data_IF_714246576198
#
_entry.id   IF_714246576198
#
_cell.length_a   1.000
_cell.length_b   1.000
_cell.length_c   1.000
_cell.angle_alpha   90.00
_cell.angle_beta   90.00
_cell.angle_gamma   90.00
#
_symmetry.space_group_name_H-M   'P 1'
#
loop_
_entity.id
_entity.type
_entity.pdbx_description
1 polymer ?
#
# COMPACT_ATOMS: atom_id res chain seq x y z
N UNK A 1 -18.16 -16.71 12.53
CA UNK A 1 -18.84 -16.75 11.30
C UNK A 1 -19.59 -16.05 10.68
N UNK A 2 -19.55 -14.50 10.73
CA UNK A 2 -20.22 -13.86 10.32
C UNK A 2 -19.46 -13.48 8.54
N UNK A 3 -20.13 -14.18 7.37
CA UNK A 3 -19.95 -13.42 6.34
C UNK A 3 -20.75 -12.48 5.88
N UNK A 4 -20.35 -11.60 4.69
CA UNK A 4 -20.97 -10.12 5.07
C UNK A 4 -22.84 -10.82 3.74
N UNK A 5 -23.54 -10.22 4.77
CA UNK A 5 -24.86 -9.76 4.17
C UNK A 5 -24.63 -9.35 2.99
N UNK A 6 -24.70 -10.11 1.64
CA UNK A 6 -24.53 -9.78 0.22
C UNK A 6 -26.22 -9.55 0.22
N UNK A 7 -26.57 -8.32 -0.02
CA UNK A 7 -27.95 -8.03 -0.42
C UNK A 7 -28.09 -9.38 -1.79
N UNK A 8 -29.67 -9.64 -1.40
CA UNK A 8 -30.22 -10.51 -2.48
C UNK A 8 -30.17 -10.49 -3.57
N UNK A 9 -30.42 -9.17 -4.34
CA UNK A 9 -29.85 -9.25 -5.77
C UNK A 9 -28.51 -9.46 -6.08
N UNK A 10 -27.19 -9.26 -5.27
CA UNK A 10 -25.93 -9.59 -6.09
C UNK A 10 -25.66 -11.26 -5.46
N UNK A 11 -26.66 -11.90 -4.26
CA UNK A 11 -26.78 -13.54 -3.82
C UNK A 11 -27.23 -13.74 -5.33
N UNK A 12 -28.29 -13.43 -6.13
CA UNK A 12 -29.27 -14.03 -7.07
C UNK A 12 -27.32 -14.01 -8.20
N UNK A 13 -27.11 -12.78 -8.50
CA UNK A 13 -25.98 -13.01 -9.53
C UNK A 13 -25.10 -13.71 -9.33
N UNK A 14 -24.51 -14.10 -8.29
CA UNK A 14 -23.51 -14.99 -8.09
C UNK A 14 -23.82 -16.26 -8.29
N UNK A 15 -25.11 -16.93 -7.95
CA UNK A 15 -25.66 -17.63 -8.07
C UNK A 15 -25.57 -18.28 -9.73
N UNK A 16 -25.92 -17.45 -10.74
CA UNK A 16 -26.02 -17.48 -11.84
C UNK A 16 -24.91 -17.60 -12.58
N UNK A 17 -23.70 -16.77 -11.98
CA UNK A 17 -22.26 -16.71 -12.37
C UNK A 17 -21.74 -18.26 -12.29
N UNK A 18 -22.15 -18.71 -10.43
CA UNK A 18 -21.94 -19.66 -10.20
C UNK A 18 -19.78 -19.80 -10.00
N UNK A 19 -19.44 -20.17 -10.94
CA UNK A 19 -17.64 -20.26 -10.92
C UNK A 19 -17.04 -18.98 -11.70
N UNK A 20 -16.03 -18.94 -11.16
CA UNK A 20 -15.17 -18.05 -12.05
C UNK A 20 -13.60 -18.25 -12.00
N UNK A 21 -12.92 -18.18 -12.96
CA UNK A 21 -11.29 -18.38 -12.87
C UNK A 21 -10.66 -16.93 -12.20
N UNK A 22 -11.14 -16.03 -12.56
CA UNK A 22 -10.46 -14.65 -12.51
C UNK A 22 -11.59 -13.73 -11.78
N UNK A 23 -11.55 -13.45 -10.52
CA UNK A 23 -12.22 -11.90 -9.82
C UNK A 23 -11.48 -10.59 -9.82
N UNK A 24 -11.72 -9.74 -10.68
CA UNK A 24 -10.87 -8.15 -10.64
C UNK A 24 -11.73 -7.52 -9.67
N UNK A 25 -11.42 -7.16 -8.11
CA UNK A 25 -12.08 -5.75 -8.02
C UNK A 25 -11.76 -4.77 -8.35
N UNK A 26 -12.63 -3.52 -8.11
CA UNK A 26 -12.57 -1.97 -8.25
C UNK A 26 -13.30 -1.37 -7.27
N UNK A 27 -12.33 -1.49 -6.09
CA UNK A 27 -13.42 -0.37 -5.10
C UNK A 27 -13.45 0.92 -5.34
N UNK A 28 -14.73 1.49 -4.85
CA UNK A 28 -15.02 2.89 -5.62
C UNK A 28 -15.77 3.67 -4.50
N UNK A 29 -15.10 5.51 -4.83
CA UNK A 29 -15.72 6.19 -3.60
C UNK A 29 -15.90 7.83 -4.54
N UNK A 30 -17.10 8.05 -5.14
CA UNK A 30 -17.22 9.31 -6.15
C UNK A 30 -16.26 9.33 -7.21
N UNK A 31 -16.14 8.19 -7.81
CA UNK A 31 -14.76 8.21 -8.98
C UNK A 31 -15.67 8.07 -10.64
N UNK A 32 -16.81 8.97 -10.40
CA UNK A 32 -17.23 8.37 -11.78
C UNK A 32 -16.46 9.43 -12.78
N UNK A 33 -16.10 9.83 -12.77
CA UNK A 33 -14.96 10.75 -13.83
C UNK A 33 -13.08 9.87 -14.69
N UNK A 34 -13.23 8.97 -13.76
CA UNK A 34 -12.22 7.73 -14.02
C UNK A 34 -12.23 6.44 -13.97
N UNK A 35 -13.44 5.91 -13.17
CA UNK A 35 -13.60 4.54 -13.25
C UNK A 35 -13.59 3.64 -14.31
N UNK A 36 -14.66 4.78 -15.34
CA UNK A 36 -14.92 4.29 -16.82
C UNK A 36 -13.39 3.71 -17.69
N UNK A 37 -12.72 4.27 -17.32
CA UNK A 37 -11.09 4.04 -18.05
C UNK A 37 -10.90 2.57 -17.70
N UNK A 38 -10.70 2.91 -16.21
CA UNK A 38 -9.71 1.34 -15.15
C UNK A 38 -11.13 0.73 -15.69
N UNK A 39 -12.45 0.08 -15.73
CA UNK A 39 -13.06 -0.73 -16.11
C UNK A 39 -12.93 -1.12 -17.34
N UNK A 40 -12.61 -0.16 -18.73
CA UNK A 40 -12.70 -0.70 -19.83
C UNK A 40 -11.04 -1.73 -20.22
N UNK A 41 -10.32 -1.15 -19.43
CA UNK A 41 -8.88 -1.16 -19.34
C UNK A 41 -8.37 -2.68 -18.74
N UNK A 42 -9.18 -2.53 -17.53
CA UNK A 42 -9.36 -4.17 -17.33
C UNK A 42 -10.16 -5.35 -18.05
N UNK A 43 -11.45 -4.86 -18.54
CA UNK A 43 -12.23 -5.29 -19.75
C UNK A 43 -11.15 -6.06 -20.54
N UNK A 44 -10.64 -4.84 -21.29
CA UNK A 44 -9.66 -5.38 -22.93
C UNK A 44 -8.23 -6.57 -21.81
N UNK A 45 -7.77 -6.51 -20.99
CA UNK A 45 -6.78 -7.14 -20.39
C UNK A 45 -7.04 -8.32 -20.56
N UNK A 46 -8.52 -8.73 -19.66
CA UNK A 46 -9.21 -9.64 -19.02
C UNK A 46 -9.30 -10.83 -20.96
N UNK A 47 -9.60 -9.84 -21.85
CA UNK A 47 -10.11 -10.65 -23.00
C UNK A 47 -8.79 -11.08 -23.60
N UNK A 48 -7.77 -9.88 -24.13
CA UNK A 48 -6.69 -10.03 -24.43
C UNK A 48 -5.62 -11.50 -24.10
N UNK A 49 -5.41 -11.48 -22.83
CA UNK A 49 -4.53 -12.09 -22.15
C UNK A 49 -5.30 -13.36 -21.50
N UNK A 50 -6.65 -13.42 -21.44
CA UNK A 50 -7.38 -14.75 -20.48
C UNK A 50 -8.62 -15.08 -21.17
N UNK A 51 -8.23 -15.03 -22.58
CA UNK A 51 -9.56 -15.08 -23.31
C UNK A 51 -10.28 -16.78 -22.94
N UNK A 52 -9.78 -17.96 -22.52
CA UNK A 52 -10.26 -19.08 -21.86
C UNK A 52 -11.07 -18.94 -20.87
N UNK A 53 -10.51 -18.12 -19.96
CA UNK A 53 -10.82 -17.84 -18.16
C UNK A 53 -12.12 -17.45 -18.33
N UNK A 54 -13.13 -17.66 -17.56
CA UNK A 54 -14.29 -16.85 -16.53
C UNK A 54 -13.91 -15.82 -15.87
N UNK A 55 -14.22 -14.93 -16.27
CA UNK A 55 -13.75 -13.88 -15.36
C UNK A 55 -14.89 -12.91 -14.56
N UNK A 56 -14.68 -12.14 -13.90
CA UNK A 56 -15.75 -10.98 -13.21
C UNK A 56 -15.00 -10.50 -12.60
N UNK A 57 -15.48 -8.54 -13.18
CA UNK A 57 -14.82 -7.89 -12.60
C UNK A 57 -15.97 -6.99 -11.38
N UNK A 58 -15.65 -6.91 -10.43
CA UNK A 58 -16.83 -6.45 -9.01
C UNK A 58 -16.55 -5.09 -8.84
N UNK A 59 -17.22 -4.24 -9.19
CA UNK A 59 -17.04 -3.05 -7.94
C UNK A 59 -17.51 -3.09 -7.00
N UNK A 60 -16.84 -2.53 -5.79
CA UNK A 60 -17.13 -2.61 -4.86
C UNK A 60 -17.42 -0.79 -4.52
N UNK A 61 -18.79 -0.27 -4.40
CA UNK A 61 -18.96 0.87 -4.39
C UNK A 61 -18.91 1.35 -2.69
N UNK A 62 -18.31 2.14 -2.13
CA UNK A 62 -18.47 3.00 -0.93
C UNK A 62 -19.72 4.30 -0.89
N UNK A 63 -21.16 3.88 -1.35
CA UNK A 63 -21.86 4.58 -1.26
C UNK A 63 -21.96 5.94 -2.23
N UNK A 64 -21.30 5.83 -3.36
CA UNK A 64 -20.80 6.69 -3.95
C UNK A 64 -22.16 7.62 -4.55
N UNK A 65 -22.74 8.92 -4.82
CA UNK A 65 -23.29 9.50 -5.22
C UNK A 65 -23.69 10.68 -6.43
N UNK A 66 -22.49 10.43 -7.45
CA UNK A 66 -21.69 10.81 -8.32
C UNK A 66 -22.23 10.03 -9.79
N UNK A 67 -22.62 9.04 -9.60
CA UNK A 67 -23.06 8.47 -10.67
C UNK A 67 -21.78 7.13 -10.92
N UNK A 68 -21.25 6.56 -9.84
CA UNK A 68 -19.91 5.98 -10.29
C UNK A 68 -20.25 4.50 -10.69
N UNK A 69 -21.10 3.92 -10.15
CA UNK A 69 -22.12 2.61 -10.27
C UNK A 69 -22.44 2.58 -11.92
N UNK A 70 -23.30 3.77 -12.59
CA UNK A 70 -23.98 3.55 -13.75
C UNK A 70 -22.76 3.79 -14.25
N UNK A 71 -21.28 4.51 -14.28
CA UNK A 71 -20.69 4.56 -15.11
C UNK A 71 -19.35 3.08 -15.42
N UNK A 72 -19.98 2.51 -14.32
CA UNK A 72 -19.57 1.04 -14.05
C UNK A 72 -20.57 0.25 -15.02
N UNK A 73 -21.39 0.39 -14.92
CA UNK A 73 -22.80 -0.66 -15.63
C UNK A 73 -22.78 -0.28 -17.05
N UNK A 74 -22.48 0.87 -17.87
CA UNK A 74 -22.82 1.28 -19.14
C UNK A 74 -21.43 1.22 -19.64
N UNK A 75 -19.76 1.03 -18.88
CA UNK A 75 -18.30 0.93 -19.69
C UNK A 75 -18.58 -0.58 -20.04
N UNK A 76 -18.56 -0.42 -21.48
CA UNK A 76 -18.53 -2.30 -22.56
C UNK A 76 -16.78 -1.35 -23.49
N UNK A 77 -16.39 -2.44 -23.47
CA UNK A 77 -15.41 -2.41 -24.94
C UNK A 77 -16.69 -2.87 -26.28
N UNK A 78 -16.84 -1.77 -27.06
CA UNK A 78 -18.32 -2.11 -27.79
C UNK A 78 -17.32 -2.95 -29.30
N UNK A 79 -16.03 -3.16 -29.53
CA UNK A 79 -15.34 -3.61 -30.04
C UNK A 79 -14.04 -4.85 -29.88
N UNK A 80 -14.31 -5.37 -29.25
CA UNK A 80 -13.56 -6.89 -28.84
C UNK A 80 -12.63 -7.41 -30.28
N UNK A 81 -13.62 -6.98 -31.22
CA UNK A 81 -13.26 -8.25 -32.76
C UNK A 81 -12.04 -7.20 -33.37
N UNK A 82 -11.79 -5.59 -33.45
CA UNK A 82 -10.79 -4.94 -33.81
C UNK A 82 -9.53 -4.78 -32.89
N UNK A 83 -9.73 -5.20 -31.90
CA UNK A 83 -8.57 -5.37 -30.97
C UNK A 83 -8.14 -6.76 -30.38
N UNK A 84 -8.56 -7.99 -30.80
CA UNK A 84 -8.17 -9.18 -30.66
C UNK A 84 -7.72 -9.85 -31.78
N UNK A 85 -7.18 -10.45 -31.96
CA UNK A 85 -6.38 -11.55 -33.15
C UNK A 85 -7.01 -13.27 -33.00
N UNK A 86 -8.20 -13.07 -31.70
CA UNK A 86 -8.74 -14.38 -31.34
C UNK A 86 -9.99 -13.94 -30.90
N UNK A 87 -10.87 -14.95 -31.07
CA UNK A 87 -12.15 -14.78 -30.58
C UNK A 87 -12.28 -15.13 -29.06
N UNK A 88 -12.73 -14.29 -27.89
CA UNK A 88 -13.05 -14.87 -27.03
C UNK A 88 -13.89 -15.90 -26.61
N UNK A 89 -13.53 -16.70 -26.07
CA UNK A 89 -14.39 -18.36 -25.89
C UNK A 89 -15.08 -18.04 -24.09
N UNK A 90 -14.75 -17.62 -23.47
CA UNK A 90 -15.12 -17.40 -22.10
C UNK A 90 -15.95 -16.17 -22.04
N UNK A 91 -17.06 -15.87 -20.89
CA UNK A 91 -18.13 -14.57 -20.76
C UNK A 91 -16.95 -13.56 -19.86
N UNK A 92 -17.21 -12.29 -19.62
CA UNK A 92 -16.38 -11.55 -18.44
C UNK A 92 -17.96 -11.30 -17.90
N UNK A 93 -18.52 -11.39 -16.49
CA UNK A 93 -19.20 -11.06 -15.75
C UNK A 93 -19.26 -9.49 -15.24
N UNK A 94 -19.98 -8.27 -15.21
CA UNK A 94 -19.68 -7.18 -14.05
C UNK A 94 -20.71 -7.43 -13.21
N UNK A 95 -20.26 -6.98 -11.58
CA UNK A 95 -21.03 -7.07 -10.57
C UNK A 95 -20.58 -5.44 -10.08
N UNK A 96 -22.13 -4.71 -9.87
CA UNK A 96 -21.69 -3.66 -9.37
C UNK A 96 -22.74 -3.19 -8.13
N UNK A 97 -22.21 -2.81 -6.83
CA UNK A 97 -23.22 -2.70 -5.84
C UNK A 97 -22.15 -2.10 -4.49
N UNK A 98 -23.17 -1.13 -3.84
CA UNK A 98 -22.75 -0.63 -2.82
C UNK A 98 -22.37 -1.59 -1.32
N UNK A 99 -20.98 -1.73 -1.19
CA UNK A 99 -20.51 -2.58 0.17
C UNK A 99 -21.43 -2.17 1.25
N UNK A 100 -20.81 -3.62 1.95
CA UNK A 100 -21.86 -3.10 3.77
C UNK A 100 -20.71 -3.05 4.68
N UNK A 101 -20.36 -2.24 5.45
CA UNK A 101 -19.58 -1.96 6.71
C UNK A 101 -18.97 -1.03 7.17
N UNK A 102 -17.74 -0.66 7.72
CA UNK A 102 -17.22 0.57 7.71
C UNK A 102 -16.80 1.16 6.87
N UNK A 103 -16.95 2.42 6.38
CA UNK A 103 -16.34 2.92 5.05
C UNK A 103 -15.14 2.70 5.39
N UNK A 104 -14.96 2.62 3.78
CA UNK A 104 -13.03 2.59 4.12
C UNK A 104 -12.85 1.31 2.58
N UNK A 105 -11.95 0.93 2.55
CA UNK A 105 -10.89 0.91 0.83
C UNK A 105 -10.83 -0.81 1.88
N UNK A 106 -10.83 -1.07 2.86
CA UNK A 106 -10.67 -2.41 3.16
C UNK A 106 -11.74 -3.36 3.45
N UNK A 107 -13.46 -2.37 3.72
CA UNK A 107 -14.53 -2.96 3.95
C UNK A 107 -14.84 -3.53 2.06
N UNK A 108 -14.41 -2.84 1.39
CA UNK A 108 -14.64 -2.96 -0.18
C UNK A 108 -13.56 -4.37 -0.88
N UNK A 109 -12.43 -4.16 -0.06
CA UNK A 109 -11.49 -5.47 -0.66
C UNK A 109 -12.24 -6.59 0.38
N UNK A 110 -12.59 -6.69 1.80
CA UNK A 110 -13.54 -7.73 2.16
C UNK A 110 -14.56 -7.95 0.93
N UNK A 111 -15.86 -7.27 0.41
CA UNK A 111 -16.46 -7.61 0.06
C UNK A 111 -15.80 -8.47 -1.61
N UNK A 112 -15.02 -8.31 -1.91
CA UNK A 112 -14.22 -8.94 -3.59
C UNK A 112 -13.75 -10.00 -2.77
N UNK A 113 -13.12 -10.25 -1.44
CA UNK A 113 -12.21 -11.41 -1.03
C UNK A 113 -13.44 -12.74 -0.74
N UNK A 114 -14.32 -12.16 -0.57
CA UNK A 114 -16.00 -12.81 -0.22
C UNK A 114 -16.34 -13.75 -1.37
N UNK A 115 -16.45 -12.41 -2.58
CA UNK A 115 -17.17 -12.70 -4.28
C UNK A 115 -16.37 -13.76 -4.36
N UNK A 116 -14.99 -13.55 -4.38
CA UNK A 116 -13.66 -14.61 -5.08
C UNK A 116 -13.76 -16.09 -4.15
N UNK A 117 -14.07 -16.22 -2.87
CA UNK A 117 -14.38 -17.39 -1.67
C UNK A 117 -15.28 -18.27 -2.56
N UNK A 118 -16.76 -16.94 -2.76
CA UNK A 118 -18.05 -17.09 -3.58
C UNK A 118 -17.96 -18.65 -5.03
N UNK A 119 -17.02 -17.82 -5.86
CA UNK A 119 -17.00 -18.24 -6.74
C UNK A 119 -15.74 -19.10 -7.50
N UNK A 120 -15.02 -19.68 -6.09
CA UNK A 120 -13.81 -20.55 -6.45
C UNK A 120 -13.17 -20.00 -6.80
N UNK A 121 -12.97 -18.38 -6.99
CA UNK A 121 -11.61 -18.08 -7.77
C UNK A 121 -10.39 -18.60 -7.58
N UNK A 122 -9.56 -18.95 -8.73
CA UNK A 122 -8.25 -19.46 -8.85
C UNK A 122 -7.23 -18.28 -8.60
N UNK A 123 -7.23 -16.86 -9.25
CA UNK A 123 -6.59 -15.50 -9.16
C UNK A 123 -8.00 -14.93 -8.95
N UNK A 124 -7.32 -13.56 -8.35
CA UNK A 124 -7.82 -12.43 -8.50
C UNK A 124 -6.53 -11.23 -8.51
N UNK A 125 -7.20 -10.28 -8.80
CA UNK A 125 -6.57 -8.91 -8.66
C UNK A 125 -7.60 -7.26 -8.25
N UNK A 126 -6.64 -6.35 -7.43
CA UNK A 126 -7.98 -5.65 -7.00
C UNK A 126 -6.83 -4.30 -7.43
N UNK A 127 -7.65 -3.27 -8.54
CA UNK A 127 -6.91 -1.65 -9.22
C UNK A 127 -7.59 -1.03 -8.31
N UNK A 128 -6.89 0.59 -8.14
CA UNK A 128 -7.82 1.50 -7.68
C UNK A 128 -8.93 1.94 -8.78
N UNK A 129 -9.72 3.06 -8.88
CA UNK A 129 -10.73 3.33 -9.48
C UNK A 129 -10.45 4.78 -10.30
N UNK A 130 -9.56 5.58 -9.79
CA UNK A 130 -9.06 6.58 -9.95
C UNK A 130 -7.70 6.69 -10.78
N UNK A 131 -7.41 5.43 -11.24
CA UNK A 131 -5.94 5.25 -11.96
C UNK A 131 -6.29 5.59 -13.74
N UNK A 132 -5.16 6.89 -14.08
CA UNK A 132 -5.41 7.52 -14.83
C UNK A 132 -4.25 6.33 -16.15
N UNK A 133 -3.38 6.05 -15.67
CA UNK A 133 -2.00 5.50 -15.99
C UNK A 133 -2.40 3.96 -16.30
N UNK A 134 -3.57 3.11 -15.82
CA UNK A 134 -4.01 1.74 -15.96
C UNK A 134 -4.36 1.50 -17.20
N UNK A 135 -3.53 0.01 -17.63
CA UNK A 135 -3.49 -0.02 -19.36
C UNK A 135 -3.88 -2.32 -19.04
N UNK A 136 -4.04 -2.15 -20.49
CA UNK A 136 -4.80 -3.75 -20.43
C UNK A 136 -3.28 -4.79 -20.00
N UNK A 137 -2.46 -4.44 -20.01
CA UNK A 137 -1.17 -5.13 -19.41
C UNK A 137 -1.19 -5.14 -18.31
N UNK A 138 -1.60 -4.38 -17.43
CA UNK A 138 -1.71 -4.83 -15.92
C UNK A 138 -2.57 -5.83 -15.40
N UNK A 139 -3.52 -6.37 -16.21
CA UNK A 139 -3.97 -7.84 -16.06
C UNK A 139 -3.56 -8.83 -16.25
N UNK A 140 -2.48 -9.12 -17.22
CA UNK A 140 -1.63 -9.88 -17.81
C UNK A 140 -1.12 -9.95 -16.00
N UNK A 141 -0.06 -8.90 -15.96
CA UNK A 141 1.24 -8.44 -14.84
C UNK A 141 0.71 -8.61 -13.59
N UNK A 142 -0.37 -8.75 -13.27
CA UNK A 142 -1.06 -9.31 -11.75
C UNK A 142 -1.58 -10.51 -11.73
N UNK A 143 -1.96 -10.83 -12.68
CA UNK A 143 -3.07 -11.97 -12.23
C UNK A 143 -2.21 -13.58 -13.01
N UNK A 144 -1.11 -13.37 -14.59
CA UNK A 144 -0.12 -14.59 -14.38
C UNK A 144 0.82 -14.96 -13.83
N UNK A 145 1.26 -13.96 -13.11
CA UNK A 145 2.01 -14.73 -11.78
C UNK A 145 1.38 -15.83 -11.04
N UNK A 146 -0.03 -15.44 -10.31
CA UNK A 146 -0.50 -16.10 -10.12
C UNK A 146 -1.06 -17.64 -10.43
N UNK A 147 -1.62 -17.37 -11.50
CA UNK A 147 -2.24 -18.32 -12.24
C UNK A 147 -1.13 -19.35 -12.91
N UNK A 148 -0.03 -18.93 -13.67
CA UNK A 148 0.85 -20.07 -14.26
C UNK A 148 2.22 -19.74 -13.45
N UNK A 149 2.53 -18.61 -12.76
CA UNK A 149 3.45 -18.83 -11.53
C UNK A 149 3.49 -19.64 -10.21
N UNK A 150 2.58 -20.03 -10.10
CA UNK A 150 2.10 -20.17 -8.52
C UNK A 150 2.71 -19.29 -7.62
N UNK A 151 2.17 -17.78 -7.40
CA UNK A 151 2.44 -17.02 -6.54
C UNK A 151 0.87 -16.78 -6.21
N UNK A 152 0.99 -16.64 -4.55
CA UNK A 152 0.00 -16.06 -3.86
C UNK A 152 -0.40 -14.76 -3.56
N UNK A 153 0.53 -13.49 -4.10
CA UNK A 153 0.84 -12.08 -3.19
C UNK A 153 1.68 -11.09 -4.77
N UNK A 154 1.04 -10.76 -5.59
CA UNK A 154 2.03 -10.03 -6.42
C UNK A 154 2.06 -8.67 -6.31
N UNK A 155 2.78 -8.08 -5.74
CA UNK A 155 3.03 -6.30 -5.47
C UNK A 155 3.06 -5.85 -6.74
N UNK A 156 2.47 -4.30 -6.35
CA UNK A 156 2.80 -3.18 -7.34
C UNK A 156 4.36 -3.07 -7.21
N UNK A 157 4.85 -2.81 -8.65
CA UNK A 157 6.13 -1.63 -8.60
C UNK A 157 5.67 -1.04 -9.90
N UNK A 158 6.02 0.10 -9.39
CA UNK A 158 5.77 1.81 -10.31
C UNK A 158 6.84 2.20 -10.16
N UNK A 159 7.20 3.28 -11.35
CA UNK A 159 7.87 4.77 -11.23
C UNK A 159 6.81 5.45 -10.50
N UNK A 160 7.59 6.29 -9.40
CA UNK A 160 7.51 7.52 -9.35
C UNK A 160 8.45 8.43 -9.57
N UNK A 161 7.93 9.95 -8.98
CA UNK A 161 8.71 10.57 -8.94
C UNK A 161 9.42 10.91 -8.08
N UNK A 162 10.74 10.79 -7.32
CA UNK A 162 11.61 10.94 -6.34
C UNK A 162 11.32 11.86 -5.18
N UNK A 163 10.34 12.44 -5.50
CA UNK A 163 9.49 13.26 -3.74
C UNK A 163 7.98 12.61 -3.99
N UNK A 164 7.67 11.93 -5.00
CA UNK A 164 6.12 10.60 -4.21
C UNK A 164 6.78 9.71 -3.40
N UNK A 165 5.58 9.31 -2.52
CA UNK A 165 5.57 8.29 -1.67
C UNK A 165 6.49 8.15 -0.22
N UNK A 166 7.18 9.56 0.03
CA UNK A 166 7.51 9.93 0.86
C UNK A 166 7.36 9.09 2.09
N UNK A 167 6.27 8.89 2.47
CA UNK A 167 6.01 7.48 3.59
C UNK A 167 6.37 6.02 3.19
N UNK A 168 6.07 5.53 2.32
CA UNK A 168 6.55 4.22 1.48
C UNK A 168 8.16 4.25 1.69
N UNK A 169 8.56 5.37 0.90
CA UNK A 169 10.37 5.30 0.87
C UNK A 169 10.99 5.68 2.35
N UNK A 170 10.59 6.42 3.28
CA UNK A 170 11.45 6.52 4.42
C UNK A 170 10.75 5.89 5.35
N UNK A 171 9.73 5.34 5.76
CA UNK A 171 9.29 4.85 6.79
C UNK A 171 8.83 3.00 6.23
N UNK A 172 7.58 3.03 5.20
CA UNK A 172 7.43 1.37 5.51
C UNK A 172 8.09 0.46 4.54
N UNK A 173 8.62 1.02 3.65
CA UNK A 173 9.69 -0.07 2.87
C UNK A 173 10.74 -0.22 3.82
N UNK A 174 11.63 0.22 4.53
CA UNK A 174 12.67 0.36 5.18
C UNK A 174 12.30 -0.56 6.58
N UNK A 175 11.27 -0.36 6.62
CA UNK A 175 11.00 -1.04 8.30
C UNK A 175 10.11 -2.18 7.87
N UNK A 176 9.24 -2.67 6.70
CA UNK A 176 8.78 -4.13 6.38
C UNK A 176 9.80 -4.73 5.50
N UNK A 177 10.72 -4.16 4.61
CA UNK A 177 12.19 -4.43 5.07
C UNK A 177 13.01 -5.46 6.19
N UNK A 178 13.26 -4.54 7.07
CA UNK A 178 14.20 -5.44 8.17
C UNK A 178 13.57 -6.18 8.71
N UNK A 179 11.99 -5.98 8.57
CA UNK A 179 11.02 -6.69 9.82
C UNK A 179 10.91 -8.39 9.16
N UNK A 180 10.62 -8.58 7.30
CA UNK A 180 10.15 -9.54 7.20
C UNK A 180 11.17 -9.97 5.82
N UNK A 181 12.48 -9.37 6.36
CA UNK A 181 13.19 -9.95 5.23
C UNK A 181 12.93 -9.69 3.13
N UNK A 182 12.19 -9.28 3.10
CA UNK A 182 11.92 -9.36 1.80
C UNK A 182 11.72 -7.95 1.19
N UNK A 183 12.45 -7.94 -0.01
CA UNK A 183 12.79 -6.51 -0.87
C UNK A 183 11.28 -6.24 -1.79
N UNK A 184 9.69 -6.02 -0.95
CA UNK A 184 8.76 -5.40 -1.94
C UNK A 184 8.45 -4.04 -2.01
N UNK A 185 9.46 -3.11 -2.77
CA UNK A 185 9.54 -2.15 -3.15
C UNK A 185 8.23 -1.06 -2.64
N UNK A 186 6.76 -1.47 -3.17
CA UNK A 186 5.41 -0.80 -2.75
C UNK A 186 4.87 -1.55 -1.62
N UNK A 187 5.47 -1.82 -0.59
CA UNK A 187 3.99 -2.34 0.29
C UNK A 187 3.37 -2.01 0.57
N UNK A 188 2.96 -0.73 0.31
CA UNK A 188 1.51 -0.06 0.34
C UNK A 188 0.71 0.40 -0.96
N UNK A 189 1.25 0.01 -2.10
CA UNK A 189 0.77 -0.22 -3.23
C UNK A 189 -0.70 -1.21 -3.29
N UNK A 190 -1.46 0.10 -4.24
CA UNK A 190 -3.28 -0.02 -4.05
C UNK A 190 -3.67 -1.18 -4.99
N UNK A 191 -2.85 -1.56 -6.29
CA UNK A 191 -2.89 -2.45 -7.11
C UNK A 191 -2.03 -3.79 -6.87
N UNK A 192 -2.74 -5.09 -6.40
CA UNK A 192 -2.16 -6.11 -6.41
C UNK A 192 -2.75 -7.12 -6.98
N UNK A 193 -2.21 -8.49 -7.33
CA UNK A 193 -2.70 -9.69 -7.84
C UNK A 193 -2.70 -10.99 -6.56
N UNK A 194 -3.08 -11.61 -6.46
CA UNK A 194 -3.50 -12.93 -5.02
C UNK A 194 -4.06 -13.76 -5.96
N UNK A 195 -3.76 -15.12 -4.54
CA UNK A 195 -4.54 -16.14 -5.14
C UNK A 195 -5.91 -16.31 -4.48
N UNK A 196 -6.64 -17.43 -4.56
CA UNK A 196 -7.96 -16.98 -4.38
C UNK A 196 -7.77 -18.26 -2.82
N UNK A 197 -6.52 -18.98 -3.01
CA UNK A 197 -6.33 -19.56 -1.39
C UNK A 197 -5.89 -17.89 -0.27
N UNK A 198 -5.15 -17.37 -1.11
CA UNK A 198 -4.64 -15.76 -0.33
C UNK A 198 -5.91 -15.09 -0.14
N UNK A 199 -6.88 -14.97 -0.42
CA UNK A 199 -7.99 -14.19 -0.29
C UNK A 199 -9.16 -14.96 0.44
N UNK A 200 -9.05 -16.18 0.67
CA UNK A 200 -9.66 -17.24 1.78
C UNK A 200 -8.48 -16.97 3.13
N UNK A 201 -7.56 -16.64 2.72
CA UNK A 201 -7.05 -16.38 4.42
C UNK A 201 -7.38 -15.05 5.03
N UNK A 202 -7.26 -14.12 3.81
CA UNK A 202 -7.42 -13.14 3.98
C UNK A 202 -8.58 -12.78 5.40
N UNK A 203 -9.92 -13.44 4.53
CA UNK A 203 -10.96 -13.63 5.31
C UNK A 203 -11.12 -14.02 6.82
N UNK A 204 -10.44 -14.99 6.72
CA UNK A 204 -10.38 -15.63 8.52
C UNK A 204 -9.75 -14.68 9.24
N UNK A 205 -9.31 -14.10 9.02
CA UNK A 205 -8.61 -12.99 9.72
C UNK A 205 -9.61 -11.67 10.33
N UNK A 206 -8.97 -11.58 12.04
CA UNK A 206 -10.57 -10.82 12.43
C UNK A 206 -9.77 -9.37 12.32
N UNK A 207 -9.86 -8.46 12.16
CA UNK A 207 -9.27 -7.29 11.24
C UNK A 207 -10.29 -6.38 10.49
N UNK A 208 -11.62 -6.63 10.07
CA UNK A 208 -12.42 -6.39 9.46
C UNK A 208 -13.77 -5.04 10.32
N UNK A 209 -13.26 -5.39 11.38
CA UNK A 209 -13.82 -4.11 12.40
C UNK A 209 -12.96 -3.38 12.80
N UNK A 210 -11.52 -2.98 12.53
CA UNK A 210 -10.12 -2.50 12.66
C UNK A 210 -10.51 -1.19 12.25
N UNK A 211 -8.91 -0.51 12.16
CA UNK A 211 -8.79 0.60 11.33
C UNK A 211 -8.01 0.04 10.41
N UNK A 212 -7.70 -1.23 10.17
CA UNK A 212 -7.47 -2.18 8.87
C UNK A 212 -8.38 -1.74 7.88
N UNK A 213 -9.75 -2.00 8.05
CA UNK A 213 -10.84 -2.17 7.28
C UNK A 213 -10.87 -0.28 6.47
N UNK A 214 -10.65 0.85 7.51
CA UNK A 214 -10.56 1.77 6.69
C UNK A 214 -9.35 2.25 6.04
N UNK A 215 -8.47 2.05 6.50
CA UNK A 215 -7.35 2.55 5.33
C UNK A 215 -6.10 2.16 5.96
N UNK A 216 -6.02 1.09 5.97
CA UNK A 216 -4.58 -0.03 6.74
C UNK A 216 -4.70 -1.12 5.71
N UNK A 217 -5.43 -1.11 4.93
CA UNK A 217 -5.30 -2.62 4.31
C UNK A 217 -4.59 -3.20 3.45
N UNK A 218 -3.91 -1.97 2.34
CA UNK A 218 -2.72 -2.28 1.35
C UNK A 218 -1.28 -2.60 2.32
N UNK A 219 -0.80 -2.12 3.41
CA UNK A 219 0.09 -2.91 4.23
C UNK A 219 -0.35 -3.99 4.87
N UNK A 220 -1.02 -4.35 5.51
CA UNK A 220 -1.84 -5.32 5.99
C UNK A 220 -1.78 -6.54 4.64
N UNK A 221 -1.93 -6.36 3.50
CA UNK A 221 -2.25 -7.31 2.96
C UNK A 221 -0.82 -7.78 2.53
N UNK A 222 0.21 -7.22 2.59
CA UNK A 222 1.22 -7.61 2.20
C UNK A 222 2.25 -7.86 3.02
N UNK A 223 2.11 -7.55 4.74
CA UNK A 223 2.41 -7.87 5.38
C UNK A 223 2.06 -9.41 5.73
N UNK A 224 1.08 -9.04 5.81
CA UNK A 224 0.15 -10.93 6.06
C UNK A 224 0.98 -11.58 5.16
N UNK A 225 0.95 -11.74 3.72
CA UNK A 225 1.41 -12.76 2.91
C UNK A 225 2.99 -12.90 3.16
N UNK A 226 3.71 -12.11 3.44
CA UNK A 226 5.02 -12.18 4.04
C UNK A 226 5.32 -12.71 5.38
N UNK A 227 4.70 -12.58 6.36
CA UNK A 227 4.56 -13.14 8.00
C UNK A 227 3.87 -14.42 7.79
N UNK A 228 3.43 -15.20 6.92
CA UNK A 228 2.59 -16.50 6.76
C UNK A 228 3.14 -17.42 5.49
N UNK A 229 4.56 -17.02 4.50
CA UNK A 229 5.27 -17.90 3.64
C UNK A 229 4.30 -17.76 2.65
N UNK A 230 3.61 -16.82 2.49
CA UNK A 230 2.74 -17.28 1.01
C UNK A 230 4.02 -16.54 0.07
N UNK A 231 4.06 -17.30 -1.30
CA UNK A 231 4.83 -17.00 -2.39
C UNK A 231 4.39 -15.59 -2.90
N UNK A 232 5.74 -14.53 -2.81
CA UNK A 232 5.60 -13.13 -3.35
C UNK A 232 6.35 -13.03 -3.89
N UNK A 233 5.60 -12.25 -5.17
CA UNK A 233 6.29 -11.66 -6.19
C UNK A 233 5.71 -9.74 -6.36
N UNK A 234 6.77 -9.20 -7.33
CA UNK A 234 6.52 -8.31 -7.62
C UNK A 234 5.99 -7.79 -9.26
N UNK A 235 4.99 -7.12 -9.64
CA UNK A 235 5.41 -6.68 -11.06
C UNK A 235 5.40 -5.10 -11.18
N UNK A 236 6.54 -5.14 -12.88
CA UNK A 236 6.59 -3.63 -12.95
C UNK A 236 5.20 -2.94 -13.81
N UNK A 237 4.25 -2.55 -13.09
CA UNK A 237 3.10 -1.94 -13.64
C UNK A 237 3.52 0.05 -14.67
N UNK A 238 4.57 0.08 -14.53
CA UNK A 238 4.80 1.35 -15.17
C UNK A 238 4.73 2.86 -14.24
N UNK A 239 4.15 4.06 -14.74
CA UNK A 239 3.84 4.96 -13.57
C UNK A 239 2.51 4.96 -13.20
N UNK A 240 2.40 5.47 -11.65
CA UNK A 240 1.10 5.36 -11.15
C UNK A 240 1.19 7.05 -11.15
N UNK A 241 -0.25 7.42 -12.14
CA UNK A 241 -0.55 8.65 -12.33
C UNK A 241 -2.22 8.43 -12.06
N UNK A 242 -2.64 9.41 -10.53
CA UNK A 242 -3.87 9.53 -10.15
C UNK A 242 -4.34 10.95 -9.98
N UNK A 243 -5.55 11.23 -9.92
CA UNK A 243 -5.83 12.83 -9.54
C UNK A 243 -5.00 13.29 -8.39
N UNK A 244 -4.20 14.40 -8.48
CA UNK A 244 -3.69 15.37 -7.34
C UNK A 244 -4.76 15.63 -6.29
N UNK A 245 -4.11 14.58 -5.08
CA UNK A 245 -4.63 14.88 -3.51
C UNK A 245 -3.78 16.66 -2.87
N UNK A 246 -4.61 17.45 -2.65
CA UNK A 246 -3.84 18.21 -0.86
C UNK A 246 -2.76 17.64 -0.33
N UNK A 247 -1.52 17.56 -0.70
CA UNK A 247 -0.78 17.18 0.12
C UNK A 247 -0.45 17.52 1.37
N UNK A 248 -1.25 18.67 1.72
CA UNK A 248 -0.99 19.51 3.06
C UNK A 248 -1.80 19.42 4.47
N UNK A 249 -3.06 19.13 3.76
CA UNK A 249 -4.03 19.00 4.72
C UNK A 249 -4.57 17.21 5.22
N UNK A 250 -3.71 16.32 4.66
CA UNK A 250 -4.59 14.89 5.05
C UNK A 250 -2.98 14.17 5.39
N UNK A 251 -1.80 14.90 5.71
CA UNK A 251 -0.46 13.86 5.62
C UNK A 251 -0.62 13.56 7.32
N UNK A 252 -0.81 14.30 8.03
CA UNK A 252 -0.61 13.62 9.43
C UNK A 252 -1.56 12.70 9.56
N UNK A 253 -2.91 12.26 8.98
CA UNK A 253 -3.75 11.87 8.84
C UNK A 253 -3.31 10.68 8.37
N UNK A 254 -2.91 10.32 7.16
CA UNK A 254 -2.50 9.40 5.89
C UNK A 254 -1.12 8.89 6.76
N UNK A 255 -0.38 9.78 7.63
CA UNK A 255 1.23 9.48 8.39
C UNK A 255 0.32 8.37 9.54
N UNK A 256 -0.35 8.60 10.27
CA UNK A 256 -0.96 7.83 11.22
C UNK A 256 -1.70 6.84 10.90
N UNK A 257 -2.40 6.43 9.76
CA UNK A 257 -3.38 5.39 9.39
C UNK A 257 -2.18 4.47 9.00
N UNK A 258 -1.24 4.49 8.32
CA UNK A 258 -0.12 3.86 7.76
C UNK A 258 1.03 3.53 8.87
N UNK A 259 1.25 4.04 9.81
CA UNK A 259 2.23 3.78 10.50
C UNK A 259 1.80 3.03 11.78
N UNK A 260 0.28 3.39 12.51
CA UNK A 260 -0.29 2.86 13.07
C UNK A 260 -0.86 1.21 12.72
N UNK A 261 -1.02 0.97 11.53
CA UNK A 261 -1.43 -0.21 11.45
C UNK A 261 -0.33 -1.27 10.63
N UNK A 262 1.34 -0.08 10.66
CA UNK A 262 2.48 -0.93 10.60
C UNK A 262 2.91 -1.95 11.91
N UNK A 263 2.79 -0.76 13.28
CA UNK A 263 2.84 -1.12 14.36
C UNK A 263 2.07 -2.51 14.80
N UNK A 264 0.62 -2.06 14.52
CA UNK A 264 -0.15 -3.44 15.16
C UNK A 264 0.48 -4.64 14.31
N UNK A 265 0.32 -4.39 13.26
CA UNK A 265 0.79 -5.62 12.43
C UNK A 265 2.53 -6.22 13.36
N UNK A 266 3.21 -5.32 13.79
CA UNK A 266 4.89 -5.53 14.70
C UNK A 266 4.38 -6.30 15.75
N UNK A 267 2.91 -5.60 15.64
CA UNK A 267 2.62 -6.70 17.53
C UNK A 267 2.37 -8.04 17.04
N UNK A 268 1.99 -7.96 16.31
CA UNK A 268 0.80 -9.30 16.07
C UNK A 268 1.65 -11.11 15.13
N UNK A 269 2.99 -10.07 14.06
CA UNK A 269 4.30 -11.07 14.05
C UNK A 269 5.05 -10.91 14.37
N UNK A 270 4.93 -10.43 15.95
CA UNK A 270 6.73 -10.37 16.45
C UNK A 270 7.86 -11.98 16.41
N UNK A 271 6.88 -12.77 16.72
CA UNK A 271 7.43 -14.17 16.65
C UNK A 271 7.91 -14.21 15.22
N UNK A 272 7.30 -13.72 13.97
CA UNK A 272 8.30 -13.80 12.91
C UNK A 272 9.14 -13.26 12.36
N UNK A 273 8.92 -12.10 12.87
CA UNK A 273 10.05 -10.83 12.36
C UNK A 273 11.69 -10.74 13.37
N UNK A 274 11.30 -11.05 14.48
CA UNK A 274 12.37 -11.08 15.66
C UNK A 274 13.50 -11.79 15.00
N UNK A 275 13.34 -12.60 14.11
CA UNK A 275 14.66 -13.78 13.79
C UNK A 275 15.61 -13.88 12.74
N UNK A 276 14.35 -12.66 11.84
CA UNK A 276 14.78 -12.13 10.70
C UNK A 276 15.95 -11.54 10.44
N UNK A 277 16.71 -11.61 9.30
CA UNK A 277 18.27 -10.77 9.11
C UNK A 277 18.47 -10.44 8.05
N UNK A 278 18.83 -8.80 7.54
CA UNK A 278 19.12 -8.85 6.63
C UNK A 278 17.57 -8.97 5.36
N UNK A 279 17.85 -9.16 4.22
CA UNK A 279 16.61 -8.83 2.78
C UNK A 279 17.34 -9.92 1.23
N UNK A 280 16.23 -10.24 0.95
CA UNK A 280 16.71 -10.72 0.02
C UNK A 280 15.30 -10.41 -1.79
N UNK A 281 15.61 -10.41 -2.79
CA UNK A 281 14.92 -9.46 -3.75
C UNK A 281 13.75 -10.65 -3.90
N UNK A 282 12.67 -10.31 -4.04
CA UNK A 282 11.34 -10.94 -4.60
C UNK A 282 11.27 -10.94 -6.14
N UNK A 283 10.78 -11.96 -6.86
CA UNK A 283 10.82 -12.49 -8.56
C UNK A 283 10.00 -11.02 -8.68
N UNK A 284 11.31 -10.27 -10.07
CA UNK A 284 9.79 -9.27 -10.58
C UNK A 284 9.76 -9.79 -12.05
N UNK A 285 8.20 -9.38 -12.20
CA UNK A 285 7.92 -9.40 -13.46
C UNK A 285 7.33 -7.97 -14.51
N UNK A 286 7.73 -8.12 -15.64
CA UNK A 286 7.26 -7.23 -16.45
C UNK A 286 8.51 -6.41 -17.00
N UNK A 287 9.15 -5.57 -18.12
CA UNK A 287 10.11 -4.87 -18.25
C UNK A 287 10.14 -3.60 -17.81
N UNK A 288 11.05 -3.20 -17.22
CA UNK A 288 11.31 -1.53 -16.39
C UNK A 288 11.43 -0.82 -18.06
N UNK A 289 10.72 0.08 -17.97
CA UNK A 289 10.74 1.40 -19.25
C UNK A 289 11.13 3.03 -18.51
N UNK A 290 11.54 3.66 -19.04
CA UNK A 290 11.66 4.87 -18.78
C UNK A 290 9.64 5.64 -18.81
N UNK A 291 9.28 6.44 -17.93
CA UNK A 291 8.03 7.02 -17.57
C UNK A 291 8.40 8.46 -17.80
N UNK A 292 7.65 9.12 -18.23
CA UNK A 292 7.02 10.80 -17.63
C UNK A 292 6.43 10.73 -16.68
N UNK A 293 7.45 11.35 -15.40
CA UNK A 293 6.77 11.61 -14.39
C UNK A 293 6.17 13.25 -13.92
N UNK A 294 4.66 13.45 -13.86
CA UNK A 294 4.43 14.79 -13.60
C UNK A 294 5.88 15.60 -12.08
N UNK A 295 6.32 16.90 -12.65
CA UNK A 295 7.23 17.34 -11.66
C UNK A 295 6.09 17.95 -10.05
N UNK A 296 6.57 17.24 -9.01
CA UNK A 296 6.17 17.40 -7.98
C UNK A 296 7.44 18.75 -7.08
N UNK A 297 6.13 19.69 -7.19
CA UNK A 297 7.06 21.21 -6.45
C UNK A 297 7.23 21.13 -4.40
N UNK A 298 8.15 21.28 -3.95
CA UNK A 298 7.73 21.33 -3.08
C UNK A 298 8.91 22.26 -1.98
N UNK A 299 8.02 22.61 -1.02
CA UNK A 299 8.48 23.62 -0.31
C UNK A 299 9.21 23.26 0.71
N UNK A 300 10.64 23.32 0.67
CA UNK A 300 11.44 23.17 1.85
C UNK A 300 11.64 23.73 2.97
N UNK A 301 11.48 24.86 2.76
CA UNK A 301 11.07 26.13 3.97
C UNK A 301 10.21 25.69 4.72
N UNK A 302 9.10 25.75 3.95
CA UNK A 302 7.99 25.70 4.51
C UNK A 302 8.11 24.18 5.91
N UNK A 303 8.48 23.12 5.19
CA UNK A 303 8.93 22.27 5.69
C UNK A 303 9.81 21.80 6.79
N UNK A 304 11.27 22.76 6.86
CA UNK A 304 12.07 22.64 8.03
C UNK A 304 11.49 23.82 8.94
N UNK A 305 10.56 25.07 8.55
CA UNK A 305 9.74 25.50 9.67
C UNK A 305 9.05 24.53 10.10
N UNK A 306 8.17 24.18 9.74
CA UNK A 306 6.93 22.91 10.62
C UNK A 306 7.97 21.80 11.68
N UNK A 307 9.20 21.22 11.12
CA UNK A 307 10.14 20.38 11.78
C UNK A 307 10.53 21.29 12.96
N UNK A 308 10.72 22.91 12.96
CA UNK A 308 11.35 23.55 14.06
C UNK A 308 10.46 23.86 14.96
N UNK A 309 9.18 24.36 15.08
CA UNK A 309 8.62 24.16 15.13
C UNK A 309 7.77 22.91 16.00
N UNK A 310 7.94 21.43 15.90
CA UNK A 310 7.77 20.71 16.41
C UNK A 310 8.89 20.62 17.81
N UNK A 311 10.05 20.69 17.21
CA UNK A 311 11.19 21.13 18.02
C UNK A 311 10.57 21.80 19.55
N UNK A 312 9.77 22.95 19.25
CA UNK A 312 9.63 23.89 20.38
C UNK A 312 8.59 23.54 21.33
N UNK A 313 7.50 22.73 20.59
CA UNK A 313 5.68 22.11 20.71
C UNK A 313 5.73 20.97 21.17
N UNK A 314 6.71 19.95 20.92
CA UNK A 314 6.81 18.44 20.74
C UNK A 314 8.00 18.21 22.11
N UNK A 315 8.75 19.06 22.24
CA UNK A 315 9.79 18.65 22.97
C UNK A 315 10.01 17.26 24.38
N UNK A 316 9.04 17.66 25.15
CA UNK A 316 8.87 16.74 26.28
C UNK A 316 8.30 15.44 25.53
N UNK A 317 7.68 15.19 24.76
CA UNK A 317 7.07 14.19 24.17
C UNK A 317 8.15 13.95 23.44
N UNK A 318 8.58 14.29 22.77
CA UNK A 318 10.04 13.97 22.09
C UNK A 318 11.16 13.23 23.09
N UNK A 319 11.37 13.77 24.25
CA UNK A 319 12.33 13.21 25.28
C UNK A 319 11.80 11.96 26.08
N UNK A 320 10.96 11.90 26.01
CA UNK A 320 9.96 10.65 26.46
C UNK A 320 10.09 9.53 25.38
N UNK A 321 9.71 9.45 24.22
CA UNK A 321 10.12 8.48 23.08
C UNK A 321 11.35 8.39 22.85
N UNK A 322 12.05 9.32 22.24
CA UNK A 322 13.92 9.38 21.69
C UNK A 322 14.20 9.14 22.91
N UNK A 323 14.57 9.80 24.43
CA UNK A 323 15.60 9.99 25.43
C UNK A 323 16.41 11.28 24.85
N UNK A 324 17.25 11.28 25.68
CA UNK A 324 18.23 12.84 25.59
C UNK A 324 19.47 12.62 24.56
N UNK A 325 19.34 11.01 24.17
CA UNK A 325 20.76 10.89 23.16
C UNK A 325 20.30 11.21 21.85
N UNK A 326 18.87 10.35 21.14
CA UNK A 326 18.83 11.28 20.18
C UNK A 326 17.93 12.41 19.99
N UNK A 327 17.59 12.96 20.92
CA UNK A 327 16.83 14.23 21.04
C UNK A 327 17.72 15.25 20.84
N UNK A 328 18.74 15.00 21.36
CA UNK A 328 20.44 15.98 21.58
C UNK A 328 20.75 16.36 20.10
N UNK A 329 20.62 15.11 19.21
CA UNK A 329 21.13 15.48 17.75
C UNK A 329 20.12 15.71 17.11
N UNK A 330 18.72 15.77 16.83
CA UNK A 330 17.47 16.51 16.73
C UNK A 330 17.76 17.80 16.63
N UNK A 331 17.96 18.12 18.27
CA UNK A 331 18.16 19.79 18.81
C UNK A 331 18.82 20.46 18.19
N UNK A 332 20.13 19.51 17.69
CA UNK A 332 21.31 19.85 17.07
C UNK A 332 21.27 20.38 15.98
N UNK A 333 19.88 19.31 14.93
CA UNK A 333 19.57 19.73 13.73
C UNK A 333 18.90 20.82 13.04
N UNK A 334 17.72 20.94 14.37
CA UNK A 334 17.32 22.36 14.43
C UNK A 334 17.78 23.59 14.06
N UNK A 335 19.08 23.42 15.07
CA UNK A 335 19.87 25.00 14.87
C UNK A 335 20.73 25.42 13.50
N UNK A 336 20.86 24.23 12.69
CA UNK A 336 21.45 24.21 11.59
C UNK A 336 20.64 25.08 10.96
N UNK A 337 21.29 26.08 10.12
CA UNK A 337 20.74 26.82 8.66
C UNK A 337 20.30 25.77 7.71
N UNK A 338 19.21 26.44 7.03
CA UNK A 338 18.67 25.27 6.12
C UNK A 338 19.63 24.91 5.11
N UNK A 339 20.49 25.56 4.63
CA UNK A 339 21.49 24.86 3.53
C UNK A 339 22.44 23.50 4.21
N UNK A 340 22.45 23.83 5.76
CA UNK A 340 23.17 22.98 6.50
C UNK A 340 22.18 21.31 6.65
N UNK A 341 21.32 21.70 6.60
CA UNK A 341 20.64 20.70 7.34
C UNK A 341 20.51 19.48 6.80
N UNK A 342 21.20 18.50 7.31
CA UNK A 342 20.77 16.71 6.89
C UNK A 342 20.43 16.10 8.31
N UNK A 343 19.33 15.46 7.47
CA UNK A 343 19.05 14.42 8.55
C UNK A 343 19.77 12.97 8.44
N UNK A 344 20.39 12.86 9.48
CA UNK A 344 21.58 11.23 9.27
C UNK A 344 20.24 10.58 9.04
N UNK A 345 20.35 9.58 8.24
CA UNK A 345 19.75 7.97 7.89
C UNK A 345 19.74 7.13 9.49
N UNK A 346 20.83 7.03 10.01
CA UNK A 346 21.27 6.27 11.16
C UNK A 346 20.21 6.85 12.41
N UNK A 347 20.11 7.42 12.81
CA UNK A 347 19.21 8.97 13.26
C UNK A 347 17.69 7.92 13.30
N UNK A 348 17.29 8.46 11.67
CA UNK A 348 16.29 8.33 11.65
C UNK A 348 15.90 6.87 11.84
N UNK A 349 16.45 5.98 11.63
CA UNK A 349 16.06 4.81 11.38
C UNK A 349 15.89 4.48 12.95
N UNK A 350 16.45 4.54 14.25
CA UNK A 350 15.97 4.71 15.22
C UNK A 350 14.91 5.31 15.85
N UNK A 351 14.62 6.89 15.38
CA UNK A 351 13.38 7.53 15.45
C UNK A 351 12.36 6.06 15.34
N UNK A 352 12.59 5.87 13.99
CA UNK A 352 11.45 4.84 13.96
C UNK A 352 10.95 3.69 14.68
N UNK A 353 12.32 3.10 15.18
CA UNK A 353 11.91 2.21 15.81
C UNK A 353 11.70 2.35 17.64
N UNK A 354 12.52 3.94 17.99
CA UNK A 354 11.65 4.27 18.89
C UNK A 354 10.37 4.89 19.57
N UNK A 355 9.29 5.09 18.21
CA UNK A 355 8.04 5.33 17.82
C UNK A 355 7.52 3.58 18.39
N UNK A 356 8.00 3.17 17.30
CA UNK A 356 7.55 1.78 17.37
C UNK A 356 7.36 0.63 18.77
N UNK A 357 8.68 1.31 19.56
CA UNK A 357 8.92 0.62 20.73
C UNK A 357 7.68 1.51 21.98
N UNK A 358 7.85 2.43 21.78
CA UNK A 358 6.47 3.86 22.28
C UNK A 358 5.37 2.74 22.07
N UNK A 359 4.48 2.71 21.13
CA UNK A 359 3.90 2.13 20.60
C UNK A 359 3.67 0.77 21.75
N UNK A 360 4.20 0.04 21.26
CA UNK A 360 4.50 -2.11 22.12
C UNK A 360 4.38 -1.67 23.73
N UNK A 361 4.78 -0.29 24.41
CA UNK A 361 5.43 -0.08 25.56
C UNK A 361 3.72 0.76 26.10
N UNK A 362 2.81 1.54 25.12
CA UNK A 362 1.56 1.99 25.35
C UNK A 362 1.83 3.20 26.46
N UNK A 363 3.20 3.72 26.07
CA UNK A 363 3.23 5.16 26.44
C UNK A 363 1.98 6.05 26.60
N UNK A 364 1.65 6.49 25.45
CA UNK A 364 0.26 7.37 24.98
C UNK A 364 -0.52 6.60 24.31
N UNK A 365 -1.26 7.23 24.07
CA UNK A 365 -3.10 6.83 22.82
C UNK A 365 -1.70 6.97 21.44
N UNK A 366 -2.16 6.04 20.50
CA UNK A 366 -1.60 5.86 18.83
C UNK A 366 -1.67 6.91 18.47
N UNK A 367 -2.83 7.65 18.51
CA UNK A 367 -2.94 8.74 17.55
C UNK A 367 -2.06 9.66 17.97
N UNK A 368 -2.28 10.39 19.18
CA UNK A 368 -1.31 11.15 19.79
C UNK A 368 -0.06 11.08 20.00
N UNK A 369 1.13 9.55 20.16
CA UNK A 369 2.09 9.28 19.90
C UNK A 369 2.51 9.76 18.43
N UNK A 370 1.77 8.68 17.00
CA UNK A 370 1.92 8.99 16.08
C UNK A 370 1.93 10.40 15.45
N UNK A 371 1.07 10.76 15.36
CA UNK A 371 0.79 12.61 14.80
C UNK A 371 2.09 13.27 15.77
N UNK A 372 2.43 12.60 17.19
CA UNK A 372 3.85 13.60 17.00
C UNK A 372 5.18 13.07 16.62
N UNK A 373 5.35 12.13 15.73
CA UNK A 373 6.39 12.03 14.64
C UNK A 373 6.35 13.08 13.55
N UNK A 374 4.86 13.70 12.96
CA UNK A 374 4.73 14.01 12.00
C UNK A 374 6.07 15.00 11.47
N UNK A 375 6.03 16.30 12.36
CA UNK A 375 7.37 16.87 12.23
C UNK A 375 8.77 16.35 12.16
N UNK A 376 9.01 15.28 12.54
CA UNK A 376 10.28 14.96 12.40
C UNK A 376 10.18 13.91 10.71
N UNK A 377 8.88 13.33 10.63
CA UNK A 377 9.13 12.61 9.46
C UNK A 377 8.74 14.17 8.37
N UNK A 378 8.30 15.04 8.34
CA UNK A 378 8.65 16.73 7.92
C UNK A 378 10.03 17.04 7.26
N UNK A 379 10.43 16.54 8.32
CA UNK A 379 12.09 17.65 8.51
C UNK A 379 12.99 16.30 7.68
N UNK A 380 12.51 15.05 7.89
CA UNK A 380 13.38 14.08 6.79
C UNK A 380 13.16 14.35 5.43
N UNK A 381 11.77 13.66 5.34
CA UNK A 381 11.31 14.38 4.02
C UNK A 381 12.24 15.55 2.91
N UNK A 382 12.34 16.69 4.05
CA UNK A 382 12.96 18.03 3.81
C UNK A 382 14.18 17.72 3.65
N UNK A 383 15.11 17.08 4.32
CA UNK A 383 17.16 16.72 4.08
C UNK A 383 16.64 15.52 2.73
N UNK A 384 15.94 14.94 2.88
CA UNK A 384 16.01 13.87 1.14
C UNK A 384 15.60 15.18 0.23
N UNK A 385 14.44 15.76 -0.10
CA UNK A 385 14.23 16.43 -1.63
C UNK A 385 15.47 17.32 -1.59
N UNK A 386 15.93 18.41 -0.33
CA UNK A 386 16.48 18.63 -0.91
C UNK A 386 18.37 18.08 -1.14
N UNK A 387 18.89 16.69 -0.53
CA UNK A 387 19.96 15.76 -1.08
C UNK A 387 19.49 15.93 -2.76
N UNK A 388 18.22 15.25 -3.17
CA UNK A 388 18.04 14.58 -3.89
C UNK A 388 17.65 15.63 -5.25
N UNK A 389 17.48 16.75 -5.18
CA UNK A 389 17.38 18.01 -6.39
C UNK A 389 18.25 17.64 -7.59
N UNK A 390 19.67 17.67 -7.56
CA UNK A 390 20.61 17.22 -8.72
C UNK A 390 20.80 15.59 -9.07
N UNK A 391 20.00 14.65 -8.16
CA UNK A 391 20.14 13.05 -8.71
C UNK A 391 18.65 13.06 -9.72
N UNK A 392 19.85 11.69 -10.52
CA UNK A 392 18.77 10.58 -11.10
C UNK A 392 17.79 10.40 -10.43
N UNK A 393 16.46 9.24 -10.85
CA UNK A 393 16.29 8.23 -10.62
C UNK A 393 16.74 7.37 -9.86
N UNK A 394 17.62 6.61 -10.44
CA UNK A 394 18.80 5.61 -10.04
C UNK A 394 19.39 6.32 -8.91
N UNK A 395 20.27 7.25 -8.42
CA UNK A 395 20.77 8.29 -7.50
C UNK A 395 19.92 7.91 -6.44
N UNK A 396 18.59 8.86 -6.28
CA UNK A 396 17.29 8.56 -5.38
C UNK A 396 17.01 7.42 -5.21
N UNK A 397 17.10 6.71 -5.65
CA UNK A 397 16.79 4.96 -5.51
C UNK A 397 18.21 4.65 -4.04
N UNK A 398 19.25 4.76 -5.20
CA UNK A 398 20.57 4.22 -4.13
C UNK A 398 19.84 4.96 -2.37
N UNK A 399 19.72 6.20 -2.17
CA UNK A 399 19.83 6.99 -1.57
C UNK A 399 18.74 6.41 -0.58
N UNK A 400 17.66 5.51 -1.17
CA UNK A 400 16.55 4.75 -0.27
C UNK A 400 17.49 3.41 0.47
N UNK A 401 18.12 2.88 -0.59
CA UNK A 401 18.95 1.50 -0.66
C UNK A 401 19.85 1.65 0.63
N UNK A 402 20.45 2.87 0.92
CA UNK A 402 21.91 3.11 2.05
C UNK A 402 20.00 3.74 3.80
N UNK A 403 19.05 3.74 2.85
CA UNK A 403 18.11 4.07 4.20
C UNK A 403 17.64 2.79 4.98
N UNK A 404 17.53 1.82 4.12
CA UNK A 404 17.03 0.39 3.84
C UNK A 404 18.21 -0.40 4.84
N UNK A 405 19.41 0.02 4.24
CA UNK A 405 20.35 -0.92 5.42
C UNK A 405 20.61 -0.58 6.60
N UNK A 406 20.91 1.15 6.93
CA UNK A 406 20.14 1.67 8.11
C UNK A 406 19.48 0.82 8.98
N UNK A 407 18.23 0.44 8.59
CA UNK A 407 17.58 -0.10 9.48
C UNK A 407 17.40 -1.65 9.82
N UNK A 408 18.42 -2.27 8.65
CA UNK A 408 18.77 -3.74 8.47
C UNK A 408 19.70 -3.75 9.84
N UNK A 409 20.49 -3.05 9.77
CA UNK A 409 21.75 -2.97 10.75
C UNK A 409 21.62 -2.38 12.24
N UNK A 410 20.24 -1.17 11.81
CA UNK A 410 20.17 -1.45 13.93
C UNK A 410 18.93 -2.50 13.99
N UNK A 411 18.64 -3.19 13.79
CA UNK A 411 17.21 -4.07 13.85
C UNK A 411 17.36 -4.86 15.40
N UNK A 412 19.11 -4.85 15.62
CA UNK A 412 19.02 -5.77 17.24
C UNK A 412 19.35 -4.63 18.49
N UNK A 413 19.29 -3.12 18.05
CA UNK A 413 18.65 -2.37 19.00
C UNK A 413 17.24 -2.78 19.21
N UNK A 414 16.41 -2.61 17.93
CA UNK A 414 14.57 -2.74 17.93
C UNK A 414 14.40 -3.95 18.85
N UNK A 415 14.85 -5.73 18.26
CA UNK A 415 14.56 -6.83 19.02
C UNK A 415 15.12 -6.58 20.32
N UNK A 416 16.05 -6.36 20.71
CA UNK A 416 16.70 -6.02 22.68
C UNK A 416 15.87 -5.10 22.96
N UNK A 417 15.32 -3.97 22.55
CA UNK A 417 14.30 -2.63 23.42
C UNK A 417 12.87 -3.59 23.38
N UNK A 418 12.43 -4.74 22.39
CA UNK A 418 11.28 -5.19 22.48
C UNK A 418 11.14 -5.88 23.13
N UNK A 419 12.35 -7.07 23.87
CA UNK A 419 11.80 -8.00 24.94
C UNK A 419 12.13 -7.49 26.13
N UNK A 420 12.79 -6.31 26.05
CA UNK A 420 12.50 -5.52 27.60
C UNK A 420 11.26 -4.57 27.86
N UNK A 421 10.65 -4.80 26.92
CA UNK A 421 9.20 -3.44 27.27
C UNK A 421 8.41 -4.86 27.00
N UNK A 422 8.12 -5.99 26.96
CA UNK A 422 7.06 -7.06 27.02
C UNK A 422 6.61 -7.44 28.19
N UNK A 423 4.99 -6.85 28.52
CA UNK A 423 4.50 -6.88 29.70
C UNK A 423 4.24 -8.46 30.18
N UNK A 424 5.16 -8.83 31.26
CA UNK A 424 5.13 -10.24 32.00
C UNK A 424 3.70 -11.29 31.34
#
# INVERSE_FOLDING_TARGET
>A
MNGAVFRNDVHAQLAQIARADIVVGIPSYNSALTIGHVVRAVQAGLAKYFPDRKAVIVNSDGGSTDGTTDVVQQSSVEDFESILLHHRVAPIAKLAFPYSGIPGKGSAFRSVFEIARTLDAQACAVVDSDLRSIAPEWMELLLKPVLEGGFDYVSPLYHRHKFDGTITNSIVYPLTRALYGKRVRQPIGGDFGFSGKLAQFYLGRDVWQTDVARFGIDIWMTTTALANDFRVAQSFLGAKIHDAKDPGADLSDMLYQVVSATFDLMENYAGVWMPVRGSEPVPTFGFEYGVGLEHVNVNTARMLHIFREGLVNLREIWLEILGAGDLREVERLGALDDAAFHFPPGLWSRIVYDYALAFHRRKMPAEHLIKSLTPLYVGKTASFVMAAQGMSQAEAEAEIEKLCMEFESNKDYLTTSWKKGGVP
#
